data_IF_655267871187
#
_entry.id   IF_655267871187
#
_cell.length_a   1.000
_cell.length_b   1.000
_cell.length_c   1.000
_cell.angle_alpha   90.00
_cell.angle_beta   90.00
_cell.angle_gamma   90.00
#
_symmetry.space_group_name_H-M   'P 1'
#
loop_
_entity.id
_entity.type
_entity.pdbx_description
1 polymer ?
#
# COMPACT_ATOMS: atom_id res chain seq x y z
N UNK A 1 19.76 -18.14 32.98
CA UNK A 1 19.89 -19.24 34.22
C UNK A 1 18.93 -20.34 34.11
N UNK A 2 19.45 -21.25 33.36
CA UNK A 2 18.33 -23.04 33.53
C UNK A 2 19.53 -24.25 33.60
N UNK A 3 19.42 -24.72 34.30
CA UNK A 3 20.66 -25.69 34.58
C UNK A 3 20.00 -26.97 34.21
N UNK A 4 21.12 -27.40 33.73
CA UNK A 4 21.16 -29.21 32.90
C UNK A 4 21.45 -29.85 34.50
N UNK A 5 19.95 -30.63 34.26
CA UNK A 5 20.93 -31.90 35.40
C UNK A 5 20.81 -32.92 34.63
N UNK A 6 21.94 -33.99 34.56
CA UNK A 6 22.18 -34.96 34.44
C UNK A 6 21.65 -35.89 35.65
N UNK A 7 21.13 -36.89 35.41
CA UNK A 7 21.31 -38.14 36.51
C UNK A 7 21.79 -39.71 35.51
N UNK A 8 22.63 -40.10 36.08
CA UNK A 8 22.59 -41.39 35.57
C UNK A 8 22.58 -42.08 36.20
N UNK A 9 22.20 -43.74 35.51
CA UNK A 9 21.94 -44.84 36.70
C UNK A 9 21.99 -45.84 35.93
N UNK A 10 23.51 -46.26 36.09
CA UNK A 10 23.69 -47.85 35.43
C UNK A 10 23.26 -48.79 36.47
N UNK A 11 22.70 -49.79 36.10
CA UNK A 11 23.31 -51.06 36.35
C UNK A 11 22.11 -52.27 36.03
N UNK A 12 23.15 -53.55 35.85
CA UNK A 12 22.50 -55.14 35.89
C UNK A 12 21.16 -55.41 35.50
N UNK A 13 21.01 -56.86 34.64
CA UNK A 13 20.98 -58.09 34.72
C UNK A 13 21.44 -58.78 33.69
N UNK A 14 21.89 -59.86 33.79
CA UNK A 14 22.31 -61.15 33.28
C UNK A 14 22.21 -61.92 32.22
N UNK A 15 22.48 -63.11 31.60
CA UNK A 15 22.50 -63.04 30.45
C UNK A 15 21.30 -64.47 30.49
N UNK A 16 20.41 -64.56 30.34
CA UNK A 16 19.29 -65.74 30.30
C UNK A 16 19.27 -66.27 29.16
N UNK A 17 19.88 -67.30 28.78
CA UNK A 17 19.88 -68.79 27.63
C UNK A 17 17.96 -68.61 27.41
N UNK A 18 17.86 -68.10 26.51
CA UNK A 18 16.35 -68.42 25.64
C UNK A 18 16.51 -69.14 24.69
N UNK A 19 16.73 -70.22 24.63
CA UNK A 19 16.93 -71.22 23.23
C UNK A 19 15.12 -70.94 22.86
N UNK A 20 15.16 -70.16 22.09
CA UNK A 20 13.76 -69.92 21.29
C UNK A 20 13.99 -70.94 20.30
N UNK A 21 13.42 -71.93 20.03
CA UNK A 21 12.74 -72.69 19.03
C UNK A 21 12.47 -71.62 17.89
N UNK A 22 12.44 -71.50 17.34
CA UNK A 22 11.94 -70.44 15.91
C UNK A 22 10.79 -71.45 15.56
N UNK A 23 9.54 -71.10 15.33
CA UNK A 23 8.51 -71.64 14.96
C UNK A 23 9.05 -71.74 13.07
N UNK A 24 8.96 -72.48 12.64
CA UNK A 24 9.23 -72.76 11.09
C UNK A 24 8.20 -72.71 10.43
N UNK A 25 7.90 -71.25 10.13
CA UNK A 25 7.23 -70.82 9.11
C UNK A 25 6.91 -71.50 7.74
N UNK A 26 6.40 -71.90 7.43
CA UNK A 26 6.18 -72.76 5.89
C UNK A 26 5.91 -71.33 5.34
N UNK A 27 6.37 -71.39 3.79
CA UNK A 27 6.25 -69.71 2.71
C UNK A 27 4.63 -69.90 2.74
N UNK A 28 3.86 -69.82 3.20
CA UNK A 28 1.93 -69.45 2.82
C UNK A 28 2.63 -68.03 2.54
N UNK A 29 2.37 -68.39 0.88
CA UNK A 29 2.74 -66.82 0.31
C UNK A 29 0.94 -66.53 0.69
N UNK A 30 0.75 -65.29 1.10
CA UNK A 30 0.28 -64.56 1.77
C UNK A 30 -0.70 -64.40 0.26
N UNK A 31 -1.93 -64.69 0.62
CA UNK A 31 -2.54 -64.61 -0.67
C UNK A 31 -3.63 -63.28 -1.52
N UNK A 32 -2.35 -62.41 -1.29
CA UNK A 32 -3.07 -60.81 -1.91
C UNK A 32 -2.11 -61.12 -3.20
N UNK A 33 -0.87 -61.97 -3.57
CA UNK A 33 -0.43 -61.83 -4.61
C UNK A 33 -0.85 -62.46 -5.51
N UNK A 34 -2.19 -61.97 -6.03
CA UNK A 34 -3.02 -62.68 -7.24
C UNK A 34 -2.67 -61.43 -8.29
N UNK A 35 -2.31 -61.41 -9.37
CA UNK A 35 -2.44 -60.09 -10.28
C UNK A 35 -3.76 -58.89 -10.24
N UNK A 36 -4.70 -59.53 -10.13
CA UNK A 36 -5.82 -59.00 -9.89
C UNK A 36 -5.68 -58.11 -8.42
N UNK A 37 -5.23 -58.46 -7.26
CA UNK A 37 -5.27 -57.20 -6.23
C UNK A 37 -3.93 -56.30 -6.71
N UNK A 38 -2.99 -56.72 -6.68
CA UNK A 38 -1.97 -55.51 -7.30
C UNK A 38 -2.59 -54.46 -8.37
N UNK A 39 -3.42 -54.97 -9.51
CA UNK A 39 -4.43 -53.97 -9.98
C UNK A 39 -5.56 -52.93 -9.52
N UNK A 40 -5.85 -53.43 -8.64
CA UNK A 40 -6.81 -52.82 -7.76
C UNK A 40 -6.22 -52.17 -7.21
N UNK A 41 -5.52 -51.86 -5.97
CA UNK A 41 -4.61 -51.59 -5.45
C UNK A 41 -3.70 -50.20 -5.91
N UNK A 42 -3.33 -50.32 -7.36
CA UNK A 42 -2.74 -49.21 -8.06
C UNK A 42 -3.85 -48.73 -8.80
N UNK A 43 -5.39 -48.70 -9.36
CA UNK A 43 -6.26 -47.95 -9.31
C UNK A 43 -6.93 -47.37 -8.40
N UNK A 44 -6.81 -47.85 -7.11
CA UNK A 44 -6.88 -47.10 -5.37
C UNK A 44 -5.90 -46.13 -5.34
N UNK A 45 -4.96 -46.29 -5.64
CA UNK A 45 -3.78 -45.55 -5.68
C UNK A 45 -3.82 -43.95 -6.70
N UNK A 46 -3.79 -44.89 -7.75
CA UNK A 46 -3.97 -43.60 -8.89
C UNK A 46 -5.38 -42.89 -8.62
N UNK A 47 -6.15 -42.85 -8.09
CA UNK A 47 -7.31 -42.31 -7.93
C UNK A 47 -7.04 -41.69 -6.57
N UNK A 48 -6.38 -41.93 -5.37
CA UNK A 48 -6.57 -41.39 -4.56
C UNK A 48 -5.55 -40.06 -4.19
N UNK A 49 -4.50 -40.30 -5.56
CA UNK A 49 -3.37 -39.30 -6.25
C UNK A 49 -4.13 -38.36 -6.91
N UNK A 50 -4.38 -38.65 -8.13
CA UNK A 50 -4.99 -37.71 -9.80
C UNK A 50 -6.27 -37.31 -9.33
N UNK A 51 -7.10 -38.05 -8.26
CA UNK A 51 -8.60 -37.05 -8.53
C UNK A 51 -8.25 -35.64 -7.24
N UNK A 52 -7.72 -36.14 -6.10
CA UNK A 52 -6.98 -34.54 -5.46
C UNK A 52 -6.13 -33.39 -6.19
N UNK A 53 -5.39 -34.01 -6.82
CA UNK A 53 -4.69 -33.27 -7.76
C UNK A 53 -5.65 -32.05 -8.79
N UNK A 54 -6.24 -33.41 -9.53
CA UNK A 54 -7.41 -32.99 -10.62
C UNK A 54 -8.25 -32.13 -9.83
N UNK A 55 -8.75 -32.00 -9.16
CA UNK A 55 -9.45 -31.53 -8.01
C UNK A 55 -8.51 -29.87 -7.98
N UNK A 56 -7.37 -29.93 -7.04
CA UNK A 56 -6.67 -28.60 -6.68
C UNK A 56 -6.55 -28.27 -8.21
N UNK A 57 -6.30 -28.88 -8.83
CA UNK A 57 -5.69 -28.44 -10.75
C UNK A 57 -7.38 -27.59 -11.37
N UNK A 58 -8.30 -28.66 -11.01
CA UNK A 58 -9.49 -27.89 -11.85
C UNK A 58 -10.66 -26.53 -10.82
N UNK A 59 -10.23 -26.89 -9.36
CA UNK A 59 -10.34 -25.38 -8.91
C UNK A 59 -9.52 -24.22 -9.73
N UNK A 60 -10.05 -24.22 -10.88
CA UNK A 60 -9.27 -22.88 -11.52
C UNK A 60 -9.26 -21.84 -10.58
N UNK A 61 -8.99 -20.81 -11.15
CA UNK A 61 -8.77 -19.25 -10.34
C UNK A 61 -10.55 -18.56 -10.64
N UNK A 62 -11.16 -19.32 -11.85
CA UNK A 62 -12.36 -18.77 -12.49
C UNK A 62 -13.47 -19.61 -11.51
N UNK A 63 -13.48 -20.46 -11.19
CA UNK A 63 -14.41 -21.63 -10.18
C UNK A 63 -14.12 -20.74 -8.61
N UNK A 64 -13.26 -20.12 -8.29
CA UNK A 64 -13.34 -19.58 -7.07
C UNK A 64 -13.27 -18.00 -7.24
N UNK A 65 -13.77 -17.27 -8.34
CA UNK A 65 -13.88 -16.06 -8.34
C UNK A 65 -15.66 -16.22 -8.71
N UNK A 66 -16.30 -16.94 -8.75
CA UNK A 66 -17.64 -17.52 -9.26
C UNK A 66 -18.20 -17.75 -7.66
N UNK A 67 -17.01 -19.17 -6.64
CA UNK A 67 -17.64 -19.06 -5.85
C UNK A 67 -17.65 -17.65 -4.78
N UNK A 68 -16.14 -16.84 -5.07
CA UNK A 68 -17.16 -15.82 -4.15
C UNK A 68 -17.96 -14.58 -4.19
N UNK A 69 -18.57 -14.34 -5.86
CA UNK A 69 -19.30 -13.98 -6.12
C UNK A 69 -20.64 -14.41 -5.65
N UNK A 70 -21.19 -15.63 -5.53
CA UNK A 70 -22.21 -16.75 -4.53
C UNK A 70 -22.56 -16.29 -3.58
N UNK A 71 -20.83 -16.80 -2.62
CA UNK A 71 -20.75 -17.20 -0.88
C UNK A 71 -20.11 -16.18 -0.22
N UNK A 72 -20.17 -14.89 -1.05
CA UNK A 72 -19.10 -13.89 -0.43
C UNK A 72 -17.43 -14.43 -0.36
N UNK A 73 -16.76 -13.14 -0.48
CA UNK A 73 -15.28 -13.29 -0.53
C UNK A 73 -15.55 -13.57 1.45
N UNK A 74 -14.21 -14.71 1.65
CA UNK A 74 -13.96 -14.89 3.13
C UNK A 74 -13.51 -13.22 3.52
N UNK A 75 -14.27 -12.87 4.90
CA UNK A 75 -13.73 -11.92 5.67
C UNK A 75 -12.29 -11.40 5.76
N UNK A 76 -11.34 -12.38 5.38
CA UNK A 76 -9.63 -12.13 5.66
C UNK A 76 -9.22 -11.98 4.36
N UNK A 77 -9.91 -11.70 3.00
CA UNK A 77 -9.53 -10.76 1.84
C UNK A 77 -9.38 -9.32 2.06
N UNK A 78 -7.93 -9.12 1.34
CA UNK A 78 -7.74 -7.75 1.36
C UNK A 78 -8.54 -6.94 1.03
N UNK A 79 -8.64 -5.52 1.45
CA UNK A 79 -9.62 -4.55 1.05
C UNK A 79 -9.10 -3.96 -0.62
N UNK A 80 -10.50 -3.81 -1.22
CA UNK A 80 -10.51 -2.94 -2.51
C UNK A 80 -10.08 -1.74 -2.18
N UNK A 81 -9.83 -1.19 -3.27
CA UNK A 81 -9.55 0.57 -3.24
C UNK A 81 -10.61 1.34 -2.49
N UNK A 82 -12.04 0.64 -2.93
CA UNK A 82 -13.14 1.33 -2.64
C UNK A 82 -13.29 1.28 -0.93
N UNK A 83 -12.56 0.49 -0.66
CA UNK A 83 -12.70 0.13 1.22
C UNK A 83 -11.41 1.58 1.90
N UNK A 84 -10.67 1.33 1.38
CA UNK A 84 -9.51 2.57 1.70
C UNK A 84 -10.35 4.03 1.27
N UNK A 85 -10.49 3.96 0.35
CA UNK A 85 -11.26 5.41 0.29
C UNK A 85 -11.99 5.87 0.97
N UNK A 86 -13.30 4.61 1.34
CA UNK A 86 -14.26 5.43 2.47
C UNK A 86 -13.56 5.18 3.75
N UNK A 87 -12.31 4.45 4.56
CA UNK A 87 -11.53 4.97 5.25
C UNK A 87 -11.26 5.92 5.26
N UNK A 88 -9.94 6.91 4.20
CA UNK A 88 -9.75 7.93 4.20
C UNK A 88 -10.47 9.24 4.54
N UNK A 89 -11.83 9.24 3.60
CA UNK A 89 -13.12 10.14 4.25
C UNK A 89 -13.75 10.46 5.53
N UNK A 90 -13.88 8.25 6.37
CA UNK A 90 -14.35 8.43 7.77
C UNK A 90 -12.82 9.72 8.27
N UNK A 91 -11.37 8.91 8.34
CA UNK A 91 -10.47 9.95 9.03
C UNK A 91 -10.32 11.52 8.85
N UNK A 92 -10.96 11.54 7.87
CA UNK A 92 -11.26 13.45 7.47
C UNK A 92 -12.24 13.87 7.86
N UNK A 93 -13.38 13.04 7.60
CA UNK A 93 -15.09 13.47 8.56
C UNK A 93 -14.14 13.55 10.30
N UNK A 94 -13.81 12.68 10.94
CA UNK A 94 -13.81 12.36 11.79
C UNK A 94 -12.41 13.86 12.56
N UNK A 95 -11.94 14.04 11.48
CA UNK A 95 -10.51 14.99 11.99
C UNK A 95 -11.54 16.42 11.73
N UNK A 96 -12.78 16.41 10.91
CA UNK A 96 -13.56 18.07 11.01
C UNK A 96 -12.71 19.05 10.29
N UNK A 97 -13.24 20.00 10.77
CA UNK A 97 -12.61 21.41 10.61
C UNK A 97 -12.46 22.53 11.61
N UNK A 98 -11.45 22.04 12.52
CA UNK A 98 -11.04 22.67 13.94
C UNK A 98 -10.93 24.36 13.57
N UNK A 99 -11.33 25.38 14.46
CA UNK A 99 -11.13 27.25 14.09
C UNK A 99 -9.71 26.99 14.38
N UNK A 100 -9.23 27.67 13.29
CA UNK A 100 -7.78 28.19 12.99
C UNK A 100 -7.74 27.74 11.75
N UNK A 101 -8.23 26.52 11.54
CA UNK A 101 -7.08 24.97 10.81
C UNK A 101 -7.03 26.28 9.14
N UNK A 102 -6.08 26.02 8.98
CA UNK A 102 -5.42 26.32 7.26
C UNK A 102 -5.23 25.38 6.59
N UNK A 103 -5.34 25.45 5.44
CA UNK A 103 -5.23 24.03 4.71
C UNK A 103 -4.80 24.54 2.97
N UNK A 104 -3.44 23.75 2.72
CA UNK A 104 -2.97 23.70 1.26
C UNK A 104 -2.90 22.59 0.40
N UNK A 105 -3.79 22.83 -0.70
CA UNK A 105 -4.12 21.67 -1.69
C UNK A 105 -3.51 21.89 -3.25
N UNK A 106 -2.32 20.62 -3.26
CA UNK A 106 -2.25 20.92 -4.40
C UNK A 106 -2.71 20.35 -5.86
N UNK A 107 -3.35 20.81 -6.57
CA UNK A 107 -4.26 20.48 -7.19
C UNK A 107 -3.15 20.40 -8.77
N UNK A 108 -2.31 21.39 -8.88
CA UNK A 108 -1.22 20.94 -9.93
C UNK A 108 0.19 19.82 -9.62
N UNK A 109 -1.00 18.89 -9.18
CA UNK A 109 -0.22 17.53 -8.59
C UNK A 109 0.63 16.99 -9.63
N UNK A 110 1.55 16.13 -9.84
CA UNK A 110 1.79 15.14 -11.41
C UNK A 110 1.03 13.80 -11.23
N UNK A 111 0.35 13.77 -12.67
CA UNK A 111 -0.50 12.72 -13.39
C UNK A 111 0.23 12.07 -14.33
N UNK A 112 0.04 11.10 -14.83
CA UNK A 112 0.41 10.18 -15.60
C UNK A 112 1.91 9.45 -15.77
N UNK A 113 2.06 9.53 -14.52
CA UNK A 113 3.60 9.15 -14.00
C UNK A 113 4.24 7.52 -13.22
N UNK A 114 4.87 7.47 -13.33
CA UNK A 114 4.93 6.54 -12.16
C UNK A 114 4.97 6.69 -10.68
N UNK A 115 4.64 5.56 -10.15
CA UNK A 115 4.59 5.69 -8.83
C UNK A 115 5.96 6.57 -7.61
N UNK A 116 6.79 6.24 -7.89
CA UNK A 116 8.14 6.71 -7.50
C UNK A 116 8.31 8.37 -7.62
N UNK A 117 7.65 8.74 -8.62
CA UNK A 117 8.51 10.31 -9.00
C UNK A 117 6.79 10.86 -8.66
N UNK A 118 5.47 10.33 -8.00
CA UNK A 118 4.01 10.97 -7.34
C UNK A 118 4.64 11.17 -6.17
N UNK A 119 5.43 9.96 -5.68
CA UNK A 119 5.49 9.85 -4.26
C UNK A 119 6.52 10.60 -3.59
N UNK A 120 7.70 11.43 -4.44
CA UNK A 120 8.54 12.17 -4.36
C UNK A 120 7.80 13.36 -3.70
N UNK A 121 7.00 13.68 -4.80
CA UNK A 121 6.30 14.97 -4.91
C UNK A 121 5.10 15.06 -3.69
N UNK A 122 4.53 14.02 -3.73
CA UNK A 122 3.15 14.09 -2.44
C UNK A 122 4.28 14.46 -1.05
N UNK A 123 5.59 13.41 -1.06
CA UNK A 123 6.19 13.88 0.27
C UNK A 123 6.61 15.12 0.28
N UNK A 124 6.88 15.84 -0.36
CA UNK A 124 7.59 17.25 -0.65
C UNK A 124 5.87 18.29 -0.81
N UNK A 125 4.85 18.14 -0.94
CA UNK A 125 3.94 18.85 -0.89
C UNK A 125 3.66 18.38 0.56
N UNK A 126 3.41 17.46 1.66
CA UNK A 126 3.03 17.16 2.46
C UNK A 126 4.19 18.13 3.58
N UNK A 127 5.39 17.70 3.36
CA UNK A 127 6.35 18.71 4.11
C UNK A 127 6.40 20.08 3.86
N UNK A 128 5.99 21.05 2.90
CA UNK A 128 5.99 22.12 2.67
C UNK A 128 4.44 22.81 3.21
N UNK A 129 3.18 21.47 3.01
CA UNK A 129 2.53 22.53 3.77
C UNK A 129 2.56 22.44 5.35
N UNK A 130 3.49 21.05 5.87
CA UNK A 130 3.47 21.13 7.01
C UNK A 130 4.37 22.65 7.81
N UNK A 131 5.44 22.71 6.75
CA UNK A 131 6.21 23.89 6.99
C UNK A 131 5.39 25.63 7.11
N UNK A 132 4.68 25.28 6.14
CA UNK A 132 3.45 26.80 5.99
C UNK A 132 2.77 26.35 7.37
N UNK A 133 2.58 25.63 8.07
CA UNK A 133 1.75 25.82 9.62
C UNK A 133 0.27 25.32 8.71
N UNK A 134 -0.09 24.52 7.72
CA UNK A 134 -0.96 24.45 6.77
C UNK A 134 -1.21 22.89 7.28
N UNK A 135 -2.82 22.55 7.22
CA UNK A 135 -3.10 21.33 6.97
C UNK A 135 -2.62 20.59 5.44
N UNK A 136 -1.89 19.54 5.40
CA UNK A 136 -1.79 19.15 4.00
C UNK A 136 -3.15 18.37 3.20
N UNK A 137 -3.57 18.83 2.32
CA UNK A 137 -4.79 18.44 1.56
C UNK A 137 -4.12 16.88 0.45
N UNK A 138 -4.69 15.66 1.39
CA UNK A 138 -3.78 14.87 0.20
C UNK A 138 -4.81 14.24 -0.89
N UNK A 139 -4.09 13.70 -2.25
CA UNK A 139 -5.04 13.27 -3.18
C UNK A 139 -4.47 12.25 -3.61
N UNK A 140 -5.02 11.50 -4.41
CA UNK A 140 -5.40 9.99 -4.95
C UNK A 140 -4.44 10.40 -5.79
N UNK A 141 -3.15 8.95 -6.08
CA UNK A 141 -2.47 8.92 -6.86
C UNK A 141 -3.27 8.36 -8.09
N UNK A 142 -2.73 9.33 -9.24
CA UNK A 142 -3.94 9.53 -10.38
C UNK A 142 -3.13 9.35 -12.15
N UNK A 143 -3.44 8.18 -12.52
CA UNK A 143 -2.51 7.90 -13.68
C UNK A 143 -3.87 8.83 -14.54
N UNK A 144 -5.06 8.97 -14.57
CA UNK A 144 -6.28 9.93 -15.57
C UNK A 144 -7.00 10.43 -14.45
N UNK A 145 -7.88 11.22 -15.09
CA UNK A 145 -8.60 12.34 -14.10
C UNK A 145 -10.30 12.33 -14.92
N UNK A 146 -10.11 11.89 -15.96
CA UNK A 146 -11.29 11.55 -17.19
C UNK A 146 -12.08 10.87 -16.39
N UNK A 147 -12.73 10.81 -15.32
CA UNK A 147 -13.32 9.77 -14.29
C UNK A 147 -13.45 8.04 -14.66
N UNK A 148 -12.49 7.59 -16.09
CA UNK A 148 -12.06 6.29 -16.29
C UNK A 148 -11.74 5.90 -14.49
N UNK A 149 -12.13 4.55 -14.52
CA UNK A 149 -11.83 3.61 -13.27
C UNK A 149 -10.84 3.11 -14.11
N UNK A 150 -10.24 3.05 -14.98
CA UNK A 150 -9.23 2.25 -15.35
C UNK A 150 -8.10 3.03 -17.19
N UNK A 151 -7.17 3.17 -16.35
CA UNK A 151 -6.46 3.62 -17.64
C UNK A 151 -5.32 2.66 -18.37
N UNK A 152 -5.09 3.15 -19.35
CA UNK A 152 -4.07 2.04 -19.96
C UNK A 152 -2.41 2.33 -20.15
N UNK A 153 -1.62 1.51 -19.69
CA UNK A 153 0.10 1.28 -19.63
C UNK A 153 0.45 0.32 -19.90
N UNK A 154 1.57 0.63 -21.22
CA UNK A 154 2.13 -0.19 -21.84
C UNK A 154 1.54 -1.25 -22.44
N UNK A 155 -0.01 -1.32 -23.11
CA UNK A 155 -1.03 -1.81 -23.81
C UNK A 155 -2.06 -3.21 -22.20
N UNK A 156 -1.45 -2.36 -21.28
CA UNK A 156 -2.03 -3.41 -19.62
C UNK A 156 -3.21 -2.22 -18.99
N UNK A 157 -4.16 -2.74 -18.80
CA UNK A 157 -4.99 -2.11 -18.15
C UNK A 157 -4.49 -1.88 -16.51
N UNK A 158 -4.28 -1.03 -16.14
CA UNK A 158 -4.02 0.18 -14.43
C UNK A 158 -4.80 0.58 -14.09
N UNK A 159 -5.29 0.47 -12.72
CA UNK A 159 -6.43 1.59 -12.24
C UNK A 159 -6.09 2.71 -12.56
N UNK A 160 -7.07 4.02 -12.75
CA UNK A 160 -6.89 5.20 -12.94
C UNK A 160 -6.21 6.17 -11.44
N UNK A 161 -6.96 5.31 -10.56
CA UNK A 161 -6.90 6.49 -9.99
C UNK A 161 -6.38 5.19 -7.75
N UNK A 162 -5.72 5.62 -7.18
CA UNK A 162 -5.67 4.97 -6.60
C UNK A 162 -5.26 5.88 -4.76
N UNK A 163 -6.35 5.46 -4.04
CA UNK A 163 -6.40 5.92 -2.62
C UNK A 163 -5.08 5.83 -1.84
N UNK A 164 -4.46 7.06 -1.24
CA UNK A 164 -3.09 7.39 -0.83
C UNK A 164 -2.77 6.16 0.11
N UNK A 165 -3.71 6.00 1.58
CA UNK A 165 -4.04 5.09 2.05
C UNK A 165 -3.35 3.38 1.65
N UNK A 166 -3.97 3.37 0.78
CA UNK A 166 -3.49 1.80 0.00
C UNK A 166 -2.03 1.98 -0.56
N UNK A 167 -1.10 3.33 -0.54
CA UNK A 167 0.19 2.72 -0.77
C UNK A 167 1.07 3.11 0.18
N UNK A 168 0.31 4.17 1.26
CA UNK A 168 1.03 4.68 2.11
C UNK A 168 0.30 4.81 3.60
N UNK A 169 1.29 4.73 4.78
CA UNK A 169 0.27 5.08 6.18
C UNK A 169 1.56 5.98 6.76
N UNK A 170 0.41 6.53 8.17
CA UNK A 170 1.16 8.05 8.61
C UNK A 170 0.58 9.11 8.68
N UNK A 171 1.13 10.10 9.04
CA UNK A 171 0.26 11.34 8.89
C UNK A 171 0.02 12.10 7.94
N UNK A 172 0.55 11.50 6.47
CA UNK A 172 0.36 12.20 5.58
C UNK A 172 -1.32 11.80 5.03
N UNK A 173 -1.51 10.71 5.81
CA UNK A 173 -3.14 10.24 5.34
C UNK A 173 -3.88 10.48 6.82
N UNK A 174 -3.89 11.13 7.69
CA UNK A 174 -4.60 11.33 8.54
C UNK A 174 -4.36 11.02 9.70
N UNK A 175 -3.24 9.90 9.83
CA UNK A 175 -2.59 9.48 11.09
C UNK A 175 -1.62 10.25 12.17
N UNK A 176 -1.81 10.07 12.94
CA UNK A 176 -1.08 11.04 14.59
C UNK A 176 0.02 11.67 13.93
N UNK A 177 0.48 12.82 14.66
CA UNK A 177 1.73 13.32 14.83
C UNK A 177 2.51 12.58 16.14
N UNK A 178 3.25 12.34 16.23
CA UNK A 178 4.01 11.75 17.94
C UNK A 178 4.93 12.80 18.46
N UNK A 179 5.38 13.15 17.10
CA UNK A 179 7.38 13.68 17.33
C UNK A 179 6.90 15.29 17.43
N UNK A 180 6.14 16.20 17.37
CA UNK A 180 6.02 17.61 17.61
C UNK A 180 4.49 18.03 17.58
N UNK A 181 4.38 18.19 18.99
CA UNK A 181 3.07 19.01 19.70
C UNK A 181 2.54 20.32 18.91
N UNK A 182 3.38 21.19 17.79
CA UNK A 182 3.07 22.38 17.62
C UNK A 182 2.69 22.07 16.28
N UNK A 183 2.62 20.63 15.18
CA UNK A 183 2.24 20.14 14.37
C UNK A 183 0.36 20.52 13.65
N UNK A 184 0.45 21.24 12.80
CA UNK A 184 -1.01 21.82 12.21
C UNK A 184 -1.56 20.49 12.75
N UNK A 185 -3.25 20.45 13.07
CA UNK A 185 -4.14 19.89 13.53
C UNK A 185 -5.39 19.96 13.08
N UNK A 186 -6.31 19.49 12.49
CA UNK A 186 -5.32 18.43 11.36
C UNK A 186 -3.98 18.15 10.56
N UNK A 187 -3.33 17.68 10.99
CA UNK A 187 -1.90 16.94 10.16
C UNK A 187 -2.16 17.40 8.19
N UNK A 188 -2.90 16.84 8.14
CA UNK A 188 -3.72 16.82 6.77
C UNK A 188 -5.68 15.68 6.46
N UNK A 189 -5.74 16.08 5.39
CA UNK A 189 -7.09 15.48 5.11
C UNK A 189 -7.18 15.11 3.58
N UNK A 190 -8.04 14.32 3.48
CA UNK A 190 -8.82 13.98 2.34
C UNK A 190 -8.99 15.21 1.41
N UNK A 191 -9.25 15.22 0.05
CA UNK A 191 -9.22 16.14 -1.36
C UNK A 191 -10.82 16.09 -0.94
N UNK A 192 -11.58 15.19 -0.97
CA UNK A 192 -13.19 15.35 -0.36
C UNK A 192 -13.70 16.28 0.31
N UNK A 193 -12.92 15.79 1.89
CA UNK A 193 -13.77 16.65 2.40
C UNK A 193 -12.90 18.15 2.48
N UNK A 194 -11.99 18.16 1.71
CA UNK A 194 -11.44 19.44 1.91
C UNK A 194 -12.37 20.47 0.49
N UNK A 195 -13.06 19.32 -0.43
CA UNK A 195 -14.03 20.24 -0.81
C UNK A 195 -15.28 20.46 -0.60
N UNK A 196 -15.37 19.91 0.51
CA UNK A 196 -16.74 20.06 1.42
C UNK A 196 -16.39 21.36 2.43
N UNK A 197 -15.27 21.24 3.00
CA UNK A 197 -15.00 22.56 3.41
C UNK A 197 -14.46 24.00 3.06
N UNK A 198 -13.92 24.11 1.82
CA UNK A 198 -13.67 24.80 1.15
C UNK A 198 -14.00 24.38 -0.55
N UNK A 199 -15.06 24.99 -0.73
CA UNK A 199 -15.82 25.45 -1.99
C UNK A 199 -14.70 25.83 -2.85
N UNK A 200 -14.93 25.55 -4.25
CA UNK A 200 -13.75 26.40 -5.22
C UNK A 200 -13.99 27.91 -5.43
N UNK A 201 -14.89 28.33 -5.06
CA UNK A 201 -15.49 30.02 -4.95
C UNK A 201 -14.91 30.78 -3.39
N UNK A 202 -14.49 29.72 -2.32
CA UNK A 202 -13.73 30.44 -1.03
C UNK A 202 -12.25 29.62 -1.51
N UNK A 203 -11.93 29.29 -2.14
CA UNK A 203 -10.19 28.95 -2.43
C UNK A 203 -9.64 30.40 -2.88
N UNK A 204 -8.15 30.51 -2.20
CA UNK A 204 -7.09 31.05 -2.26
C UNK A 204 -6.37 30.81 -3.69
N UNK A 205 -6.46 30.61 -4.49
CA UNK A 205 -5.18 30.60 -5.79
C UNK A 205 -3.69 31.24 -5.83
N UNK A 206 -3.11 30.21 -5.90
CA UNK A 206 -1.80 30.79 -5.84
C UNK A 206 -0.84 30.06 -6.67
N UNK A 207 -0.38 30.45 -7.60
CA UNK A 207 0.30 29.92 -8.86
C UNK A 207 2.15 29.69 -8.42
N UNK A 208 2.36 28.75 -8.91
CA UNK A 208 4.19 28.27 -8.42
C UNK A 208 4.72 28.97 -9.55
N UNK A 209 4.10 29.60 -10.39
CA UNK A 209 4.55 30.79 -11.42
C UNK A 209 5.01 31.77 -11.08
N UNK A 210 3.87 32.54 -10.15
CA UNK A 210 4.53 33.91 -9.17
C UNK A 210 5.28 33.56 -8.15
N UNK A 211 5.53 31.98 -7.35
CA UNK A 211 6.64 32.03 -6.71
C UNK A 211 7.13 32.07 -7.22
N UNK A 212 8.23 31.42 -8.29
CA UNK A 212 9.44 30.78 -8.90
C UNK A 212 9.73 32.04 -9.41
N UNK A 213 9.30 33.21 -9.89
CA UNK A 213 9.21 34.65 -10.59
C UNK A 213 10.36 35.38 -9.36
N UNK A 214 9.89 34.80 -7.62
CA UNK A 214 10.49 35.78 -6.84
C UNK A 214 11.69 34.95 -6.67
N UNK A 215 11.98 33.48 -7.06
CA UNK A 215 13.64 33.45 -6.95
C UNK A 215 14.01 33.57 -7.87
N UNK A 216 15.15 33.81 -8.21
CA UNK A 216 16.47 33.70 -8.98
C UNK A 216 16.51 32.50 -9.92
N UNK A 217 17.76 32.75 -10.81
CA UNK A 217 17.36 31.13 -12.08
C UNK A 217 18.65 30.43 -10.85
N UNK A 218 18.79 30.37 -9.86
CA UNK A 218 19.13 29.27 -8.93
C UNK A 218 18.31 28.67 -7.82
N UNK A 219 16.98 28.06 -8.08
CA UNK A 219 16.53 27.29 -7.48
C UNK A 219 16.90 25.60 -6.78
N UNK A 220 16.72 25.74 -5.43
CA UNK A 220 16.95 24.19 -4.41
C UNK A 220 15.79 24.05 -4.14
N UNK A 221 14.96 22.71 -3.97
CA UNK A 221 14.19 22.46 -3.39
C UNK A 221 14.17 22.74 -1.97
N UNK A 222 15.30 22.91 -1.37
CA UNK A 222 15.45 23.99 0.26
C UNK A 222 14.58 25.54 -0.21
N UNK A 223 15.09 26.14 -1.05
CA UNK A 223 14.76 27.42 -0.90
C UNK A 223 13.17 27.65 -1.75
N UNK A 224 12.86 26.41 -2.20
CA UNK A 224 11.92 26.56 -2.71
C UNK A 224 10.52 26.38 -1.80
N UNK A 225 10.75 25.36 -0.18
CA UNK A 225 10.14 25.41 0.23
C UNK A 225 10.13 26.74 1.24
N UNK A 226 11.17 26.91 1.31
CA UNK A 226 11.27 28.25 2.47
C UNK A 226 10.71 29.48 1.73
N UNK A 227 10.49 29.79 0.45
CA UNK A 227 10.07 30.89 -0.23
C UNK A 227 8.27 30.52 -0.39
N UNK A 228 7.99 29.10 -0.31
CA UNK A 228 6.10 29.26 -0.24
C UNK A 228 5.81 29.38 0.97
N UNK A 229 6.75 28.92 1.92
CA UNK A 229 6.42 28.90 3.00
C UNK A 229 6.80 30.34 3.97
N UNK A 230 7.00 31.33 3.06
CA UNK A 230 7.17 32.50 3.35
C UNK A 230 6.21 33.25 2.78
N UNK A 231 5.40 32.76 1.37
CA UNK A 231 4.58 33.07 0.59
C UNK A 231 2.99 32.67 1.38
N UNK A 232 3.27 31.71 1.99
CA UNK A 232 1.99 31.52 2.33
C UNK A 232 1.37 32.01 3.78
N UNK A 233 2.79 32.32 4.63
CA UNK A 233 3.13 32.83 5.75
C UNK A 233 2.00 34.49 5.73
N UNK A 234 2.07 34.92 4.60
CA UNK A 234 1.41 36.12 4.50
C UNK A 234 -0.09 35.98 3.84
N UNK A 235 -0.63 35.02 3.67
CA UNK A 235 -1.99 35.19 3.10
C UNK A 235 -3.04 34.24 4.41
N UNK A 236 -3.30 35.34 4.83
CA UNK A 236 -4.45 34.58 5.95
C UNK A 236 -5.73 34.16 5.36
N UNK A 237 -5.62 33.52 3.75
CA UNK A 237 -6.35 32.49 3.54
C UNK A 237 -6.65 31.32 4.20
N UNK A 238 -7.97 30.78 4.68
CA UNK A 238 -8.51 29.79 5.13
C UNK A 238 -7.70 28.15 4.47
N UNK A 239 -8.49 28.78 2.84
CA UNK A 239 -7.94 27.47 2.12
C UNK A 239 -7.27 28.33 0.90
N UNK A 240 -5.88 27.32 0.78
CA UNK A 240 -5.05 27.57 -0.15
C UNK A 240 -5.31 26.55 -1.45
N UNK A 241 -4.97 27.17 -2.77
CA UNK A 241 -4.82 26.05 -3.78
C UNK A 241 -3.72 26.45 -4.47
N UNK A 242 -3.00 25.48 -4.83
CA UNK A 242 -2.36 25.46 -6.33
C UNK A 242 -3.27 25.14 -6.97
N UNK A 243 -3.48 25.75 -8.21
CA UNK A 243 -4.01 25.45 -9.28
C UNK A 243 -3.71 24.71 -9.96
N UNK A 244 -4.47 23.75 -10.96
CA UNK A 244 -3.94 22.57 -12.11
C UNK A 244 -3.24 23.12 -13.16
N UNK A 245 -3.96 24.52 -13.60
CA UNK A 245 -2.97 24.73 -14.93
C UNK A 245 -1.42 25.66 -14.41
N UNK A 246 -0.94 25.56 -13.17
CA UNK A 246 0.49 25.80 -12.52
C UNK A 246 0.73 25.08 -12.87
N UNK A 247 2.19 25.20 -13.02
CA UNK A 247 3.68 24.26 -12.95
C UNK A 247 3.92 23.64 -11.83
N UNK A 248 4.17 22.13 -11.75
CA UNK A 248 4.43 21.15 -10.56
C UNK A 248 5.13 22.27 -9.64
N UNK A 249 4.82 22.24 -8.54
CA UNK A 249 5.74 22.76 -7.11
C UNK A 249 7.25 21.89 -7.28
N UNK A 250 7.25 20.97 -7.37
CA UNK A 250 8.51 20.50 -7.57
C UNK A 250 8.92 19.76 -8.61
N UNK A 251 9.68 19.88 -9.49
CA UNK A 251 10.12 19.02 -10.40
C UNK A 251 10.29 17.38 -10.20
N UNK A 252 9.87 16.87 -10.93
CA UNK A 252 9.58 14.98 -11.24
C UNK A 252 11.02 14.38 -11.20
N UNK A 253 12.35 14.65 -11.90
CA UNK A 253 13.10 14.99 -12.23
C UNK A 253 14.20 15.04 -11.21
N UNK A 254 13.93 15.13 -9.89
CA UNK A 254 15.45 15.25 -8.86
C UNK A 254 16.11 14.28 -8.91
N UNK A 255 16.43 13.53 -9.76
CA UNK A 255 17.82 12.56 -10.10
C UNK A 255 18.92 13.30 -11.08
N UNK A 256 20.25 13.09 -10.57
CA UNK A 256 20.93 13.37 -11.16
C UNK A 256 21.34 13.13 -12.49
N UNK A 257 20.93 13.79 -13.51
CA UNK A 257 21.19 13.76 -15.14
C UNK A 257 22.69 14.42 -14.64
N UNK A 258 23.52 13.92 -15.18
CA UNK A 258 24.92 14.38 -16.04
C UNK A 258 24.30 15.13 -16.82
N UNK A 259 24.40 16.48 -16.94
CA UNK A 259 24.11 17.50 -17.79
C UNK A 259 24.38 17.17 -19.17
N UNK A 260 24.36 18.28 -20.16
CA UNK A 260 23.61 19.71 -19.90
C UNK A 260 22.03 20.22 -20.95
N UNK A 261 21.64 20.94 -19.92
CA UNK A 261 20.83 22.48 -20.60
C UNK A 261 19.63 21.61 -20.17
N UNK A 262 18.73 22.41 -19.27
CA UNK A 262 17.59 23.25 -18.51
C UNK A 262 16.73 21.76 -17.94
N UNK A 263 16.29 21.63 -16.67
CA UNK A 263 15.84 22.99 -15.73
C UNK A 263 15.80 21.96 -14.12
N UNK A 264 16.92 22.78 -13.63
CA UNK A 264 16.61 23.22 -12.28
C UNK A 264 17.08 24.88 -12.73
N UNK A 265 15.91 25.53 -13.02
CA UNK A 265 16.03 27.06 -13.36
C UNK A 265 14.96 27.32 -12.18
#
# INVERSE_FOLDING_TARGET
MLRIVLLSARRIWAPRDCTLELPRWGPDRPAWRTRRGVRVALVLLVLLVIVPLALRASWSPRLREKAWAVFGAPADLPPLYEAYHDHELDVSRLAGDPPGAKYLYFDSHVRGVGWGNAMQELLLHSYLAYRAGRTFVWYNYTWSDDGSKWSYYKGKPIPSRIPLSALINGPIVGGPVFTDANAPAPVSIAQDHFNDICPESARKTIKNDDVMALLGHESTAGSLVEKWAEVLSTVDAKCVQVPRDSWAVFDIWCAPRSRPHRACS
#
